data_IF_956118483124
#
_entry.id   IF_956118483124
#
_cell.length_a   1.000
_cell.length_b   1.000
_cell.length_c   1.000
_cell.angle_alpha   90.00
_cell.angle_beta   90.00
_cell.angle_gamma   90.00
#
_symmetry.space_group_name_H-M   'P 1'
#
loop_
_entity.id
_entity.type
_entity.pdbx_description
1 polymer ?
#
# COMPACT_ATOMS: atom_id res chain seq x y z
N UNK A 1 26.47 -20.57 -22.58
CA UNK A 1 26.60 -20.74 -20.96
C UNK A 1 25.57 -20.21 -20.07
N UNK A 2 25.40 -20.14 -18.81
CA UNK A 2 24.19 -19.72 -17.99
C UNK A 2 24.38 -18.39 -17.84
N UNK A 3 25.27 -17.33 -18.39
CA UNK A 3 25.62 -16.09 -17.80
C UNK A 3 24.39 -15.73 -19.28
N UNK A 4 24.69 -16.12 -20.35
CA UNK A 4 24.05 -16.12 -22.09
C UNK A 4 22.67 -16.60 -21.80
N UNK A 5 22.27 -17.41 -21.37
CA UNK A 5 20.87 -17.47 -20.66
C UNK A 5 20.11 -16.56 -19.82
N UNK A 6 21.11 -16.38 -18.75
CA UNK A 6 20.39 -15.29 -18.16
C UNK A 6 20.42 -13.87 -19.01
N UNK A 7 21.18 -12.91 -20.03
CA UNK A 7 21.34 -12.18 -20.47
C UNK A 7 20.21 -12.12 -21.55
N UNK A 8 19.99 -13.29 -21.95
CA UNK A 8 18.63 -13.27 -22.78
C UNK A 8 17.56 -13.41 -22.01
N UNK A 9 17.00 -14.21 -20.98
CA UNK A 9 15.80 -13.41 -20.43
C UNK A 9 15.83 -12.51 -19.67
N UNK A 10 16.85 -11.28 -19.99
CA UNK A 10 16.74 -10.10 -19.09
C UNK A 10 16.53 -8.94 -20.26
N UNK A 11 17.13 -9.27 -21.63
CA UNK A 11 16.72 -8.64 -22.98
C UNK A 11 14.94 -8.96 -23.56
N UNK A 12 14.46 -10.23 -23.42
CA UNK A 12 13.34 -10.79 -23.19
C UNK A 12 12.16 -10.23 -22.24
N UNK A 13 12.61 -9.89 -21.28
CA UNK A 13 12.04 -9.24 -19.87
C UNK A 13 11.56 -7.59 -20.31
N UNK A 14 12.65 -6.87 -20.92
CA UNK A 14 12.92 -5.68 -20.87
C UNK A 14 12.00 -5.46 -22.10
N UNK A 15 11.80 -6.14 -23.26
CA UNK A 15 11.05 -6.16 -24.39
C UNK A 15 9.33 -6.27 -24.16
N UNK A 16 8.96 -7.15 -22.74
CA UNK A 16 8.03 -7.00 -22.38
C UNK A 16 7.51 -6.05 -21.48
N UNK A 17 8.46 -5.46 -20.80
CA UNK A 17 7.96 -4.61 -20.27
C UNK A 17 7.53 -2.77 -20.51
N UNK A 18 8.26 -2.67 -22.07
CA UNK A 18 8.37 -1.91 -23.19
C UNK A 18 6.33 -1.78 -23.29
N UNK A 19 6.61 -3.20 -23.85
CA UNK A 19 4.87 -3.29 -24.35
C UNK A 19 3.97 -3.04 -23.74
N UNK A 20 4.18 -3.58 -22.06
CA UNK A 20 3.26 -3.53 -21.00
C UNK A 20 3.29 -1.53 -20.84
N UNK A 21 4.27 -1.32 -20.77
CA UNK A 21 4.30 0.37 -20.77
C UNK A 21 3.13 1.39 -21.81
N UNK A 22 3.45 0.46 -23.11
CA UNK A 22 2.27 1.23 -24.06
C UNK A 22 1.28 1.02 -24.06
N UNK A 23 0.65 -0.73 -23.44
CA UNK A 23 -0.84 -1.09 -23.37
C UNK A 23 -0.94 -0.51 -21.76
N UNK A 24 -0.58 -0.12 -21.07
CA UNK A 24 -1.21 0.19 -19.65
C UNK A 24 -1.19 2.05 -19.75
N UNK A 25 -0.34 2.52 -20.87
CA UNK A 25 -0.28 3.80 -20.93
C UNK A 25 0.81 4.82 -19.62
N UNK A 26 1.72 4.01 -19.65
CA UNK A 26 2.13 4.01 -18.28
C UNK A 26 3.77 4.81 -18.89
N UNK A 27 4.14 5.84 -17.50
CA UNK A 27 5.44 6.65 -18.06
C UNK A 27 6.87 5.42 -17.92
N UNK A 28 7.99 5.89 -18.30
CA UNK A 28 9.33 5.09 -18.42
C UNK A 28 9.34 5.39 -16.43
N UNK A 29 8.89 6.02 -15.46
CA UNK A 29 9.01 6.14 -14.40
C UNK A 29 8.33 5.45 -13.63
N UNK A 30 7.20 4.80 -14.23
CA UNK A 30 6.00 4.06 -13.68
C UNK A 30 6.55 2.59 -13.49
N UNK A 31 6.62 1.99 -12.31
CA UNK A 31 7.38 0.97 -12.30
C UNK A 31 6.10 -0.32 -12.41
N UNK A 32 6.30 -1.30 -13.40
CA UNK A 32 5.30 -2.03 -13.62
C UNK A 32 5.99 -3.69 -13.25
N UNK A 33 5.09 -4.19 -12.02
CA UNK A 33 5.77 -5.66 -11.58
C UNK A 33 5.04 -6.81 -12.13
N UNK A 34 5.52 -7.98 -11.68
CA UNK A 34 4.98 -9.15 -12.24
C UNK A 34 5.39 -10.22 -11.63
N UNK A 35 4.35 -11.45 -11.55
CA UNK A 35 4.21 -12.18 -10.71
C UNK A 35 3.97 -13.62 -11.30
N UNK A 36 4.33 -14.99 -11.41
CA UNK A 36 4.24 -15.96 -11.76
C UNK A 36 3.22 -16.76 -10.71
N UNK A 37 1.96 -16.95 -11.30
CA UNK A 37 0.78 -17.91 -10.92
C UNK A 37 0.50 -19.54 -11.21
N UNK A 38 -0.02 -20.11 -10.41
CA UNK A 38 -0.17 -21.19 -10.59
C UNK A 38 0.82 -22.22 -11.51
N UNK A 39 1.85 -22.21 -10.46
CA UNK A 39 3.10 -22.81 -10.98
C UNK A 39 3.75 -22.70 -12.20
N UNK A 40 4.45 -21.39 -13.05
CA UNK A 40 4.81 -20.71 -13.54
C UNK A 40 4.00 -20.78 -14.74
N UNK A 41 2.32 -21.17 -14.99
CA UNK A 41 1.20 -21.41 -15.71
C UNK A 41 0.80 -19.56 -16.32
N UNK A 42 0.53 -18.83 -15.94
CA UNK A 42 0.39 -17.41 -15.68
C UNK A 42 1.32 -16.70 -15.28
N UNK A 43 1.95 -15.78 -16.21
CA UNK A 43 2.64 -14.36 -15.89
C UNK A 43 1.73 -13.37 -15.64
N UNK A 44 1.48 -12.60 -14.66
CA UNK A 44 0.23 -11.48 -14.44
C UNK A 44 1.63 -10.08 -13.74
N UNK A 45 0.89 -8.75 -14.94
CA UNK A 45 1.69 -7.64 -14.50
C UNK A 45 0.64 -6.52 -14.21
N UNK A 46 0.95 -6.03 -13.44
CA UNK A 46 0.39 -4.90 -13.08
C UNK A 46 1.02 -3.40 -12.94
N UNK A 47 0.72 -2.12 -13.36
CA UNK A 47 1.20 -0.66 -13.04
C UNK A 47 1.11 -0.33 -10.79
N UNK A 48 -0.27 -1.16 -11.01
CA UNK A 48 -0.86 -1.01 -9.25
C UNK A 48 -1.58 0.82 -9.48
N UNK A 49 -1.95 1.43 -10.86
CA UNK A 49 -2.53 2.43 -10.93
C UNK A 49 -3.94 2.29 -11.29
N UNK A 50 -4.57 3.47 -10.62
CA UNK A 50 -6.08 3.99 -11.37
C UNK A 50 -5.48 4.46 -12.45
N UNK A 51 -6.06 4.47 -13.50
CA UNK A 51 -5.71 5.67 -14.53
C UNK A 51 -6.85 6.39 -15.17
N UNK A 52 -6.91 7.52 -15.87
CA UNK A 52 -7.92 8.08 -15.76
C UNK A 52 -9.04 7.66 -15.99
N UNK A 53 -9.41 6.51 -16.54
CA UNK A 53 -10.77 5.92 -16.96
C UNK A 53 -11.18 5.46 -15.71
N UNK A 54 -10.77 5.67 -14.52
CA UNK A 54 -11.40 5.23 -12.85
C UNK A 54 -10.90 3.25 -12.96
N UNK A 55 -10.26 2.81 -13.94
CA UNK A 55 -9.81 1.52 -13.98
C UNK A 55 -8.08 1.34 -13.19
N UNK A 56 -7.72 0.29 -12.96
CA UNK A 56 -6.96 -0.81 -12.93
C UNK A 56 -6.73 -1.70 -13.77
N UNK A 57 -5.31 -1.87 -14.20
CA UNK A 57 -5.05 -2.75 -15.42
C UNK A 57 -4.28 -3.70 -14.68
N UNK A 58 -4.31 -5.14 -15.12
CA UNK A 58 -3.90 -6.07 -15.08
C UNK A 58 -3.63 -6.63 -16.43
N UNK A 59 -2.53 -7.24 -16.96
CA UNK A 59 -2.00 -8.19 -17.89
C UNK A 59 -1.66 -9.38 -17.43
N UNK A 60 -2.96 -10.74 -18.16
CA UNK A 60 -2.57 -11.91 -18.04
C UNK A 60 -2.47 -12.52 -18.98
N UNK A 61 -0.75 -13.18 -18.80
CA UNK A 61 -0.18 -14.17 -20.06
C UNK A 61 -0.38 -15.49 -19.70
N UNK A 62 -0.70 -16.42 -20.55
CA UNK A 62 -0.22 -18.18 -20.78
C UNK A 62 0.77 -18.24 -20.71
N UNK A 63 1.27 -19.23 -20.38
CA UNK A 63 2.69 -19.73 -20.74
C UNK A 63 2.77 -20.39 -22.02
N UNK A 64 1.78 -21.35 -22.75
CA UNK A 64 1.45 -22.19 -23.09
C UNK A 64 0.94 -21.67 -24.54
N UNK A 65 1.17 -21.69 -25.69
CA UNK A 65 0.37 -21.90 -27.09
C UNK A 65 -0.89 -22.61 -26.84
N UNK A 66 -1.52 -23.19 -26.45
CA UNK A 66 -2.95 -23.75 -26.61
C UNK A 66 -3.97 -22.70 -25.88
N UNK A 67 -4.55 -22.06 -26.12
CA UNK A 67 -5.54 -21.19 -26.00
C UNK A 67 -6.71 -21.71 -25.45
N UNK A 68 -7.01 -23.09 -25.93
CA UNK A 68 -8.66 -23.82 -25.75
C UNK A 68 -7.98 -24.28 -23.97
N UNK A 69 -6.42 -24.68 -23.78
CA UNK A 69 -6.42 -24.69 -22.14
C UNK A 69 -6.53 -23.60 -21.17
N UNK A 70 -5.90 -22.36 -21.86
CA UNK A 70 -6.46 -20.89 -21.06
C UNK A 70 -7.71 -20.81 -20.48
N UNK A 71 -9.14 -21.11 -21.12
CA UNK A 71 -10.09 -21.10 -20.63
C UNK A 71 -10.52 -22.34 -19.63
N UNK A 72 -9.78 -23.38 -19.73
CA UNK A 72 -9.99 -25.03 -19.24
C UNK A 72 -9.31 -25.01 -17.71
N UNK A 73 -8.46 -24.15 -17.62
CA UNK A 73 -7.71 -24.06 -16.59
C UNK A 73 -7.80 -23.66 -15.55
N UNK A 74 -6.77 -23.10 -14.42
CA UNK A 74 -7.15 -22.36 -13.42
C UNK A 74 -7.16 -20.49 -13.73
N UNK A 75 -7.17 -20.24 -14.80
CA UNK A 75 -7.45 -18.86 -15.53
C UNK A 75 -7.89 -17.79 -14.75
N UNK A 76 -9.28 -18.49 -14.20
CA UNK A 76 -9.91 -18.02 -13.11
C UNK A 76 -9.61 -17.47 -11.79
N UNK A 77 -8.95 -18.34 -11.40
CA UNK A 77 -8.62 -18.17 -10.15
C UNK A 77 -7.01 -16.77 -10.35
N UNK A 78 -6.59 -17.40 -11.39
CA UNK A 78 -5.08 -16.18 -11.70
C UNK A 78 -5.80 -14.54 -11.63
N UNK A 79 -6.86 -14.74 -12.06
CA UNK A 79 -7.66 -13.48 -12.40
C UNK A 79 -7.98 -13.19 -10.83
N UNK A 80 -9.26 -14.02 -10.42
CA UNK A 80 -9.52 -13.51 -8.84
C UNK A 80 -8.01 -13.43 -7.88
N UNK A 81 -7.24 -13.86 -8.30
CA UNK A 81 -5.89 -13.47 -7.08
C UNK A 81 -5.50 -12.11 -7.43
N UNK A 82 -5.37 -11.94 -8.38
CA UNK A 82 -4.76 -10.29 -9.22
C UNK A 82 -5.62 -9.23 -8.63
N UNK A 83 -7.38 -9.73 -8.83
CA UNK A 83 -8.54 -8.41 -8.26
C UNK A 83 -8.49 -8.32 -6.99
N UNK A 84 -8.40 -9.68 -6.19
CA UNK A 84 -8.47 -9.76 -4.77
C UNK A 84 -7.11 -8.95 -4.10
N UNK A 85 -5.95 -9.11 -4.34
CA UNK A 85 -4.71 -8.28 -4.49
C UNK A 85 -5.09 -6.72 -4.21
N UNK A 86 -5.36 -6.58 -6.03
CA UNK A 86 -5.34 -4.83 -5.46
C UNK A 86 -6.57 -4.36 -4.83
N UNK A 87 -7.78 -4.96 -4.82
CA UNK A 87 -9.19 -4.51 -3.90
C UNK A 87 -8.57 -4.64 -2.62
N UNK A 88 -7.67 -5.41 -1.32
CA UNK A 88 -7.43 -5.22 -0.24
C UNK A 88 -6.38 -4.32 -0.29
N UNK A 89 -5.55 -4.17 -1.22
CA UNK A 89 -4.49 -2.73 -1.67
C UNK A 89 -5.26 -1.74 -1.58
N UNK A 90 -5.97 -1.31 -2.28
CA UNK A 90 -6.83 -0.50 -2.19
C UNK A 90 -7.75 0.19 -0.89
N UNK A 91 -8.25 -1.07 -0.46
CA UNK A 91 -9.27 -0.98 1.42
C UNK A 91 -8.09 -0.53 2.14
N UNK A 92 -6.75 -0.90 2.16
CA UNK A 92 -5.60 -0.74 3.24
C UNK A 92 -5.30 0.36 3.21
N UNK A 93 -5.13 1.21 2.24
CA UNK A 93 -4.49 2.67 1.14
C UNK A 93 -5.45 3.37 1.88
N UNK A 94 -7.53 3.13 1.74
CA UNK A 94 -7.85 4.02 2.17
C UNK A 94 -7.98 4.82 3.25
N UNK A 95 -6.78 4.39 4.68
CA UNK A 95 -6.61 4.75 5.56
C UNK A 95 -5.39 6.41 5.32
N UNK A 96 -5.05 6.17 4.73
CA UNK A 96 -3.73 7.34 4.20
C UNK A 96 -3.90 8.58 4.07
N UNK A 97 -4.86 8.91 3.75
CA UNK A 97 -5.94 10.67 3.58
C UNK A 97 -6.26 10.99 5.36
N UNK A 98 -6.75 9.56 6.24
CA UNK A 98 -6.84 9.93 7.26
C UNK A 98 -5.86 10.14 8.04
N UNK A 99 -5.34 9.23 8.13
CA UNK A 99 -3.62 9.35 9.01
C UNK A 99 -2.79 11.07 8.73
N UNK A 100 -2.83 11.24 7.71
CA UNK A 100 -1.91 12.56 7.22
C UNK A 100 -3.14 13.64 7.56
N UNK A 101 -4.14 12.99 8.12
CA UNK A 101 -5.62 14.59 8.49
C UNK A 101 -5.15 13.86 9.90
N UNK A 102 -5.11 12.98 10.15
CA UNK A 102 -4.94 12.63 11.94
C UNK A 102 -3.65 12.85 12.62
N UNK A 103 -2.06 13.10 11.66
CA UNK A 103 -0.81 13.78 12.03
C UNK A 103 -0.87 15.48 12.32
N UNK A 104 -1.39 16.20 11.49
CA UNK A 104 -1.58 17.57 11.29
C UNK A 104 -2.30 17.87 12.70
N UNK A 105 -3.24 17.06 13.32
CA UNK A 105 -4.07 17.03 14.57
C UNK A 105 -3.42 16.93 15.55
N UNK A 106 -2.51 15.67 15.38
CA UNK A 106 -1.79 15.65 16.85
C UNK A 106 -0.54 17.14 16.80
N UNK A 107 -0.07 17.02 15.70
CA UNK A 107 1.23 17.88 15.97
C UNK A 107 0.44 19.27 16.57
N UNK A 108 -0.77 19.78 16.59
CA UNK A 108 -1.51 20.84 16.65
C UNK A 108 -1.42 20.79 18.29
N UNK A 109 -2.03 19.80 18.71
CA UNK A 109 -2.39 19.22 20.29
C UNK A 109 -0.42 19.25 20.98
N UNK A 110 0.10 18.69 20.00
CA UNK A 110 1.48 18.55 20.88
C UNK A 110 2.48 20.05 21.33
N UNK A 111 1.98 20.91 20.47
CA UNK A 111 2.50 22.75 20.23
C UNK A 111 1.31 23.25 21.43
N UNK A 112 0.36 22.38 21.30
CA UNK A 112 -0.32 23.16 22.66
C UNK A 112 -0.07 22.94 24.10
N UNK A 113 0.66 21.29 24.16
CA UNK A 113 0.59 21.12 25.15
C UNK A 113 1.72 21.86 25.60
N UNK A 114 3.10 21.43 24.78
CA UNK A 114 4.15 22.83 25.06
C UNK A 114 3.90 24.00 25.20
N UNK A 115 3.33 24.57 25.57
CA UNK A 115 2.46 26.25 25.57
C UNK A 115 2.09 25.87 27.01
N UNK A 116 1.73 25.03 27.05
CA UNK A 116 0.94 24.88 28.65
C UNK A 116 2.14 24.37 29.91
N UNK A 117 3.16 23.55 29.07
CA UNK A 117 3.82 23.42 29.79
C UNK A 117 5.30 24.21 30.29
N UNK A 118 5.08 24.96 29.55
CA UNK A 118 6.14 26.15 29.21
C UNK A 118 5.20 27.44 30.69
N UNK A 119 4.10 27.27 30.23
CA UNK A 119 2.90 28.18 31.29
C UNK A 119 3.15 27.05 32.63
N UNK A 120 3.33 26.42 32.81
CA UNK A 120 3.69 25.20 34.33
C UNK A 120 5.07 25.81 34.71
N UNK A 121 6.20 25.91 34.15
CA UNK A 121 7.44 26.35 34.52
C UNK A 121 7.42 27.40 34.90
N UNK A 122 6.83 28.82 33.89
CA UNK A 122 6.94 30.19 34.45
C UNK A 122 5.82 30.85 35.79
N UNK A 123 4.98 29.45 36.25
CA UNK A 123 3.60 29.95 37.03
C UNK A 123 4.68 29.89 38.45
N UNK A 124 4.18 31.10 39.11
CA UNK A 124 4.34 31.00 40.79
C UNK A 124 3.28 30.24 41.36
N UNK A 125 3.75 29.82 42.59
CA UNK A 125 3.20 28.80 43.11
C UNK A 125 2.15 29.18 43.92
N UNK A 126 1.55 30.50 44.14
CA UNK A 126 0.67 31.06 44.49
C UNK A 126 -0.69 31.27 43.75
N UNK A 127 -0.26 31.26 42.36
CA UNK A 127 -1.52 31.94 41.61
C UNK A 127 -2.59 30.37 41.05
N UNK A 128 -3.59 30.46 42.58
CA UNK A 128 -4.58 29.73 41.68
C UNK A 128 -5.54 29.78 40.74
N UNK A 129 -5.28 31.17 40.34
CA UNK A 129 -6.52 30.97 39.10
C UNK A 129 -5.84 30.46 37.59
N UNK A 130 -4.28 30.60 37.70
CA UNK A 130 -3.50 30.18 37.00
C UNK A 130 -3.59 28.57 36.91
N UNK A 131 -3.48 28.52 37.76
CA UNK A 131 -3.65 26.80 38.28
C UNK A 131 -4.98 26.49 37.48
N UNK A 132 -5.56 26.89 37.94
CA UNK A 132 -7.17 26.40 37.42
C UNK A 132 -7.40 26.46 35.86
N UNK A 133 -6.90 27.39 35.19
CA UNK A 133 -7.18 27.47 33.73
C UNK A 133 -5.89 26.65 33.38
N UNK A 134 -4.98 25.99 33.67
CA UNK A 134 -4.27 25.53 33.05
C UNK A 134 -4.63 23.95 33.34
N UNK A 135 -5.39 23.44 34.49
CA UNK A 135 -6.02 22.20 34.25
C UNK A 135 -7.02 21.99 33.79
N UNK A 136 -7.44 23.11 33.46
CA UNK A 136 -8.99 23.52 32.22
C UNK A 136 -8.24 22.98 31.11
N UNK A 137 -6.85 23.39 30.53
CA UNK A 137 -6.66 23.47 29.28
C UNK A 137 -6.06 21.95 29.24
N UNK A 138 -5.22 21.30 30.36
CA UNK A 138 -4.85 20.00 29.87
C UNK A 138 -5.93 19.22 30.21
N UNK A 139 -7.19 19.46 30.83
CA UNK A 139 -8.30 18.53 30.30
C UNK A 139 -8.72 18.59 29.18
N UNK A 140 -9.26 19.92 28.54
CA UNK A 140 -9.37 19.80 27.12
C UNK A 140 -8.62 19.01 25.97
N UNK A 141 -7.07 18.80 26.52
CA UNK A 141 -6.11 18.24 25.44
C UNK A 141 -6.78 17.07 25.71
N UNK A 142 -6.78 16.19 27.01
CA UNK A 142 -6.81 14.95 27.04
C UNK A 142 -8.12 14.51 26.63
N UNK A 143 -9.03 15.07 26.64
CA UNK A 143 -10.29 14.87 26.06
C UNK A 143 -10.10 15.13 24.62
N UNK A 144 -9.60 15.60 23.94
CA UNK A 144 -9.17 16.05 22.56
C UNK A 144 -8.34 14.70 22.38
N UNK A 145 -7.33 14.35 22.61
CA UNK A 145 -6.37 12.98 22.30
C UNK A 145 -7.25 11.72 22.60
N UNK A 146 -7.83 11.21 23.43
CA UNK A 146 -8.50 10.47 23.74
C UNK A 146 -9.69 10.05 22.30
N UNK A 147 -10.29 11.40 21.54
CA UNK A 147 -11.18 11.21 20.94
C UNK A 147 -10.32 10.84 19.40
N UNK A 148 -9.38 11.68 19.51
CA UNK A 148 -8.55 11.06 18.03
C UNK A 148 -7.87 9.48 18.30
N UNK A 149 -7.74 9.26 19.18
CA UNK A 149 -6.86 7.85 19.49
C UNK A 149 -8.14 6.75 19.21
N UNK A 150 -9.64 7.10 19.86
CA UNK A 150 -10.81 6.14 19.56
C UNK A 150 -10.95 6.24 17.87
N UNK A 151 -11.50 7.35 16.87
CA UNK A 151 -11.48 7.36 16.03
C UNK A 151 -10.61 6.72 15.35
N UNK A 152 -9.21 6.77 15.28
CA UNK A 152 -8.05 6.32 14.44
C UNK A 152 -7.38 4.68 14.89
N UNK A 153 -8.51 4.32 16.00
CA UNK A 153 -8.09 2.87 16.59
C UNK A 153 -8.99 2.15 15.67
N UNK A 154 -10.49 2.60 15.22
CA UNK A 154 -10.96 1.79 14.35
C UNK A 154 -10.70 1.85 13.01
N UNK A 155 -10.27 3.07 12.27
CA UNK A 155 -10.18 3.20 11.09
C UNK A 155 -8.66 2.40 11.01
N UNK A 156 -7.63 2.06 11.50
CA UNK A 156 -6.32 1.44 11.58
C UNK A 156 -6.13 -0.10 11.90
N UNK A 157 -7.45 -0.38 12.69
CA UNK A 157 -7.54 -1.46 12.76
C UNK A 157 -8.01 -2.35 11.61
N UNK A 158 -8.95 -1.93 10.73
CA UNK A 158 -9.67 -1.66 9.30
C UNK A 158 -8.29 -2.06 8.43
N UNK A 159 -7.33 -0.99 8.32
CA UNK A 159 -6.81 -0.52 7.45
C UNK A 159 -5.58 -2.13 7.68
N UNK A 160 -5.12 -2.30 8.69
CA UNK A 160 -4.20 -3.46 9.42
C UNK A 160 -5.04 -4.99 8.87
N UNK A 161 -5.95 -5.18 9.15
CA UNK A 161 -6.88 -6.74 8.68
C UNK A 161 -6.76 -6.63 6.82
N UNK A 162 -6.79 -5.51 6.38
CA UNK A 162 -6.91 -5.59 5.10
C UNK A 162 -4.94 -5.92 4.28
N UNK A 163 -4.18 -4.56 5.37
CA UNK A 163 -2.85 -5.26 4.88
C UNK A 163 -2.15 -6.82 5.33
N UNK A 164 -2.61 -7.05 6.51
CA UNK A 164 -2.40 -8.49 6.61
C UNK A 164 -3.07 -9.42 5.12
N UNK A 165 -4.12 -9.40 4.88
CA UNK A 165 -4.79 -10.28 3.47
C UNK A 165 -3.63 -9.83 2.83
N UNK A 166 -3.49 -8.67 2.28
CA UNK A 166 -2.73 -8.20 0.98
C UNK A 166 -1.17 -9.04 1.34
N UNK A 167 -0.53 -9.43 2.38
CA UNK A 167 0.70 -9.98 2.75
C UNK A 167 0.65 -11.27 2.77
N UNK A 168 -0.60 -12.05 2.86
CA UNK A 168 -0.79 -13.06 2.74
C UNK A 168 -0.78 -13.60 1.45
N UNK A 169 -1.34 -12.82 0.96
CA UNK A 169 -1.67 -13.18 -0.92
C UNK A 169 0.17 -12.82 -1.16
N UNK A 170 0.81 -11.42 -0.89
CA UNK A 170 2.20 -11.57 -1.62
C UNK A 170 2.89 -12.75 -1.46
N UNK A 171 2.81 -13.08 -0.13
CA UNK A 171 3.68 -14.23 0.53
C UNK A 171 3.66 -15.36 -0.41
N UNK A 172 2.46 -16.31 -1.06
CA UNK A 172 1.95 -17.36 -2.41
C UNK A 172 2.47 -16.72 -3.31
N UNK A 173 2.91 -15.13 -3.81
CA UNK A 173 2.98 -14.42 -5.32
C UNK A 173 4.50 -14.60 -5.27
N UNK A 174 5.49 -14.59 -4.26
CA UNK A 174 6.85 -14.13 -4.04
C UNK A 174 7.51 -16.24 -4.50
N UNK A 175 6.78 -16.99 -4.19
CA UNK A 175 7.19 -17.81 -5.16
C UNK A 175 7.42 -18.25 -6.43
N UNK A 176 6.93 -17.54 -7.06
CA UNK A 176 6.54 -16.81 -8.79
C UNK A 176 7.57 -15.81 -9.13
N UNK A 177 8.69 -15.64 -8.98
CA UNK A 177 9.64 -13.94 -9.46
C UNK A 177 9.85 -14.59 -11.04
N UNK A 178 9.58 -13.41 -11.68
CA UNK A 178 9.89 -13.20 -13.24
C UNK A 178 11.55 -12.65 -13.27
N UNK A 179 12.35 -13.11 -14.17
CA UNK A 179 13.44 -12.74 -14.15
C UNK A 179 13.48 -11.85 -14.76
N UNK A 180 14.26 -10.60 -14.07
CA UNK A 180 14.37 -9.08 -14.85
C UNK A 180 13.27 -7.99 -14.60
N UNK A 181 12.26 -8.92 -14.09
CA UNK A 181 11.10 -8.14 -13.96
C UNK A 181 10.86 -8.04 -12.38
N UNK A 182 10.54 -6.35 -11.81
CA UNK A 182 10.49 -6.06 -10.16
C UNK A 182 9.09 -7.24 -9.81
N UNK A 183 9.39 -7.48 -8.96
CA UNK A 183 8.31 -8.14 -7.85
C UNK A 183 7.28 -7.39 -7.58
N UNK A 184 6.24 -8.20 -7.40
CA UNK A 184 5.16 -7.46 -6.98
C UNK A 184 5.38 -6.54 -5.36
N UNK A 185 6.25 -7.49 -4.58
CA UNK A 185 6.81 -7.15 -3.26
C UNK A 185 7.83 -5.46 -3.32
N UNK A 186 7.94 -5.31 -4.45
CA UNK A 186 9.22 -4.38 -4.36
C UNK A 186 7.79 -2.92 -4.42
N UNK A 187 6.81 -3.05 -4.49
CA UNK A 187 5.62 -1.80 -4.71
C UNK A 187 5.22 -1.41 -2.92
N UNK A 188 5.43 -2.38 -2.16
CA UNK A 188 4.69 -2.59 -1.11
C UNK A 188 6.11 -2.04 0.43
N UNK A 189 7.39 -2.27 -0.06
CA UNK A 189 8.74 -1.95 0.92
C UNK A 189 8.79 -0.31 0.43
#
# INVERSE_FOLDING_TARGET
SAAEDDHAKHEASAAIIEDLRRLFGSSENDVITGCELEKGRFRCFSDWRSHGDGFNRVVIRHQRDDARAFVRTSAGKAVQRMIELDKYRMLALMAMPFAQGLGRRVDALNEELKDVAESVDAMDGEDEDGKRDLLGRLTRLAVTGQRLSAIAHDRFNASNAYASIVEDRLEYMRAGRIAGVPSVNTFLD
#
